data_IF_824636071186
#
_entry.id   IF_824636071186
#
_cell.length_a   1.000
_cell.length_b   1.000
_cell.length_c   1.000
_cell.angle_alpha   90.00
_cell.angle_beta   90.00
_cell.angle_gamma   90.00
#
_symmetry.space_group_name_H-M   'P 1'
#
loop_
_entity.id
_entity.type
_entity.pdbx_description
1 polymer ?
#
# COMPACT_ATOMS: atom_id res chain seq x y z
N UNK A 1 -15.88 -10.91 -11.04
CA UNK A 1 -15.86 -11.40 -10.29
C UNK A 1 -14.22 -11.71 -10.10
N UNK A 2 -13.49 -11.40 -11.54
CA UNK A 2 -12.09 -11.01 -11.65
C UNK A 2 -11.60 -10.04 -11.12
N UNK A 3 -12.14 -8.81 -11.21
CA UNK A 3 -11.99 -7.36 -10.18
C UNK A 3 -12.01 -7.61 -8.67
N UNK A 4 -12.47 -8.20 -7.86
CA UNK A 4 -12.50 -8.66 -6.69
C UNK A 4 -11.35 -9.28 -6.37
N UNK A 5 -11.00 -10.52 -7.29
CA UNK A 5 -9.25 -10.98 -7.17
C UNK A 5 -8.39 -9.84 -7.70
N UNK A 6 -8.56 -9.43 -8.42
CA UNK A 6 -7.38 -8.11 -8.93
C UNK A 6 -7.06 -7.09 -7.66
N UNK A 7 -8.78 -6.46 -6.93
CA UNK A 7 -8.35 -5.55 -5.65
C UNK A 7 -7.25 -6.56 -4.63
N UNK A 8 -7.85 -8.03 -4.36
CA UNK A 8 -7.25 -8.54 -3.53
C UNK A 8 -5.59 -8.71 -3.64
N UNK A 9 -5.24 -9.16 -4.91
CA UNK A 9 -4.31 -8.94 -5.34
C UNK A 9 -2.92 -7.86 -5.20
N UNK A 10 -3.82 -6.80 -5.63
CA UNK A 10 -3.12 -5.32 -5.48
C UNK A 10 -2.97 -5.03 -3.85
N UNK A 11 -4.07 -5.19 -3.24
CA UNK A 11 -3.72 -4.92 -2.08
C UNK A 11 -2.49 -6.03 -0.90
N UNK A 12 -2.56 -7.14 -1.44
CA UNK A 12 -1.36 -8.08 -1.36
C UNK A 12 0.10 -7.36 -1.08
N UNK A 13 0.14 -6.76 -2.95
CA UNK A 13 1.24 -6.69 -2.96
C UNK A 13 1.53 -5.26 -2.84
N UNK A 14 0.60 -4.38 -2.12
CA UNK A 14 1.25 -3.17 -1.97
C UNK A 14 1.58 -3.18 -0.19
N UNK A 15 0.95 -4.26 0.47
CA UNK A 15 1.44 -4.60 1.54
C UNK A 15 2.28 -5.07 1.85
N UNK A 16 3.14 -5.70 1.27
CA UNK A 16 4.19 -6.07 1.27
C UNK A 16 5.03 -5.42 0.68
N UNK A 17 5.33 -4.43 -0.43
CA UNK A 17 5.88 -3.04 -0.64
C UNK A 17 5.55 -2.30 0.70
N UNK A 18 4.63 -1.75 1.18
CA UNK A 18 4.86 -0.86 2.43
C UNK A 18 5.56 -1.41 3.17
N UNK A 19 5.51 -2.54 3.97
CA UNK A 19 6.49 -3.10 4.75
C UNK A 19 7.48 -3.21 4.58
N UNK A 20 8.04 -3.66 3.39
CA UNK A 20 9.55 -3.22 3.41
C UNK A 20 10.09 -1.84 3.17
N UNK A 21 9.37 -0.99 2.67
CA UNK A 21 9.50 0.39 2.30
C UNK A 21 9.54 0.93 4.08
N UNK A 22 8.80 0.65 4.51
CA UNK A 22 8.63 0.80 6.36
C UNK A 22 10.30 0.55 7.30
N UNK A 23 10.49 -0.59 6.55
CA UNK A 23 12.22 -1.16 7.18
C UNK A 23 12.62 -0.42 6.52
N UNK A 24 12.74 0.35 5.22
CA UNK A 24 14.39 1.07 4.48
C UNK A 24 14.18 2.22 5.63
N UNK A 25 15.65 2.97 5.87
CA UNK A 25 16.04 4.22 6.76
C UNK A 25 15.20 5.39 5.69
N UNK A 26 13.83 5.99 6.46
CA UNK A 26 12.85 6.80 5.76
C UNK A 26 13.93 8.18 6.80
N UNK A 27 14.15 9.17 5.76
CA UNK A 27 14.96 10.36 6.63
C UNK A 27 14.95 12.00 5.94
N UNK A 28 14.17 11.83 4.64
CA UNK A 28 13.63 12.71 3.95
C UNK A 28 11.96 13.01 3.98
N UNK A 29 11.78 14.26 3.48
CA UNK A 29 10.29 14.41 3.32
C UNK A 29 9.57 13.85 2.05
N UNK A 30 10.06 13.26 1.38
CA UNK A 30 9.64 11.97 0.50
C UNK A 30 9.83 11.29 0.42
N UNK A 31 10.26 10.50 1.54
CA UNK A 31 10.32 9.58 2.20
C UNK A 31 9.06 8.89 2.72
N UNK A 32 8.98 9.96 3.75
CA UNK A 32 7.39 10.51 4.49
C UNK A 32 6.41 10.61 3.73
N UNK A 33 6.39 11.19 2.60
CA UNK A 33 5.19 11.36 1.70
C UNK A 33 5.02 10.44 0.96
N UNK A 34 6.15 9.23 0.49
CA UNK A 34 5.65 7.99 -0.07
C UNK A 34 5.39 6.97 0.42
N UNK A 35 5.45 7.25 1.98
CA UNK A 35 5.13 6.30 3.40
C UNK A 35 3.49 6.67 3.75
N UNK A 36 2.76 7.80 3.24
CA UNK A 36 1.68 8.42 3.64
C UNK A 36 0.93 7.87 2.50
N UNK A 37 1.01 8.28 1.21
CA UNK A 37 0.82 7.78 -0.09
C UNK A 37 0.39 6.29 0.23
N UNK A 38 1.70 5.39 0.26
CA UNK A 38 1.48 3.76 0.47
C UNK A 38 0.16 3.34 1.35
N UNK A 39 -0.06 4.38 2.66
CA UNK A 39 -0.64 3.92 3.94
C UNK A 39 -2.34 4.14 3.03
N UNK A 40 -1.78 5.57 2.57
CA UNK A 40 -3.72 5.31 1.72
C UNK A 40 -4.36 5.11 0.59
N UNK A 41 -3.68 4.64 0.25
CA UNK A 41 -3.78 3.59 -0.89
C UNK A 41 -4.23 2.56 -0.12
N UNK A 42 -3.65 1.32 0.16
CA UNK A 42 -3.89 0.29 1.22
C UNK A 42 -5.45 0.51 1.96
N UNK A 43 -5.30 2.09 2.84
CA UNK A 43 -6.72 1.81 3.12
C UNK A 43 -7.89 2.16 2.09
N UNK A 44 -7.60 3.15 0.94
CA UNK A 44 -8.66 2.73 -0.33
C UNK A 44 -8.65 0.93 -0.55
N UNK A 45 -8.07 0.50 -1.00
CA UNK A 45 -8.00 -0.68 -1.45
C UNK A 45 -8.42 -1.66 -1.07
N UNK A 46 -8.77 -1.43 0.83
CA UNK A 46 -9.18 -2.35 2.01
C UNK A 46 -10.68 -2.20 1.66
N UNK A 47 -10.90 -0.85 1.09
CA UNK A 47 -12.62 -0.49 1.40
C UNK A 47 -13.11 -1.25 -0.27
N UNK A 48 -12.38 -1.29 -0.92
CA UNK A 48 -12.99 -1.96 -2.28
C UNK A 48 -12.74 -3.74 -2.54
N UNK A 49 -12.21 -4.10 -1.31
CA UNK A 49 -12.26 -5.49 -1.31
C UNK A 49 -13.19 -5.74 -0.20
N UNK A 50 -13.31 -5.29 0.52
CA UNK A 50 -14.55 -5.93 1.48
C UNK A 50 -16.00 -5.91 0.81
#
# INVERSE_FOLDING_TARGET
MEDKALITEAYQLLSELNKSYQSCKQGTADDLRLQELLNTTLKELKKQKS
#
